data_IF_228380697733
#
_entry.id   IF_228380697733
#
_cell.length_a   1.000
_cell.length_b   1.000
_cell.length_c   1.000
_cell.angle_alpha   90.00
_cell.angle_beta   90.00
_cell.angle_gamma   90.00
#
_symmetry.space_group_name_H-M   'P 1'
#
loop_
_entity.id
_entity.type
_entity.pdbx_description
1 polymer ?
#
# COMPACT_ATOMS: atom_id res chain seq x y z
N UNK A 1 -1.37 28.54 5.21
CA UNK A 1 -2.58 27.75 4.45
C UNK A 1 -2.26 26.11 4.54
N UNK A 2 -3.70 25.91 5.26
CA UNK A 2 -4.19 24.31 5.72
C UNK A 2 -3.56 23.56 4.33
N UNK A 3 -2.79 23.03 3.46
CA UNK A 3 -2.91 22.27 2.72
C UNK A 3 -4.04 20.66 3.19
N UNK A 4 -5.14 21.22 2.28
CA UNK A 4 -6.18 20.57 2.66
C UNK A 4 -5.24 19.20 1.45
N UNK A 5 -5.35 18.11 2.06
CA UNK A 5 -4.63 16.55 1.25
C UNK A 5 -5.46 15.99 0.64
N UNK A 6 -5.99 16.07 -0.85
CA UNK A 6 -7.32 15.83 -1.64
C UNK A 6 -6.10 14.16 -1.66
N UNK A 7 -7.76 13.00 -0.68
CA UNK A 7 -7.03 11.47 -0.86
C UNK A 7 -6.62 11.45 -2.84
N UNK A 8 -5.80 10.23 -3.00
CA UNK A 8 -5.64 10.13 -4.55
C UNK A 8 -6.92 9.11 -5.21
N UNK A 9 -7.46 9.24 -6.38
CA UNK A 9 -8.30 8.91 -6.88
C UNK A 9 -9.90 8.26 -6.10
N UNK A 10 -10.28 9.76 -5.48
CA UNK A 10 -10.94 9.48 -4.30
C UNK A 10 -12.14 9.12 -4.93
N UNK A 11 -13.36 9.80 -6.17
CA UNK A 11 -13.92 9.57 -6.63
C UNK A 11 -14.65 7.69 -7.28
N UNK A 12 -13.36 7.53 -7.86
CA UNK A 12 -13.13 6.68 -8.23
C UNK A 12 -13.17 5.42 -7.43
N UNK A 13 -12.36 5.46 -5.86
CA UNK A 13 -12.68 4.77 -5.07
C UNK A 13 -13.65 4.93 -4.54
N UNK A 14 -14.82 5.24 -3.91
CA UNK A 14 -15.79 6.05 -3.65
C UNK A 14 -17.18 5.09 -4.80
N UNK A 15 -16.87 5.74 -5.90
CA UNK A 15 -17.76 4.84 -6.81
C UNK A 15 -17.73 3.30 -7.35
N UNK A 16 -16.15 2.87 -7.19
CA UNK A 16 -15.59 1.57 -6.89
C UNK A 16 -16.51 1.00 -5.46
N UNK A 17 -16.27 1.17 -4.63
CA UNK A 17 -16.93 0.73 -3.87
C UNK A 17 -18.42 0.71 -3.52
N UNK A 18 -19.38 1.07 -4.22
CA UNK A 18 -20.81 1.15 -4.32
C UNK A 18 -21.40 1.01 -3.45
N UNK A 19 -21.19 2.16 -2.52
CA UNK A 19 -21.61 2.22 -0.91
C UNK A 19 -23.18 1.58 -0.83
N UNK A 20 -23.36 0.76 0.17
CA UNK A 20 -24.43 0.39 0.56
C UNK A 20 -24.69 1.27 1.99
N UNK A 21 -26.27 2.33 2.30
CA UNK A 21 -26.14 2.96 3.61
C UNK A 21 -26.11 2.39 4.68
N UNK A 22 -26.44 0.88 5.21
CA UNK A 22 -26.54 0.12 6.48
C UNK A 22 -25.39 -1.00 5.76
N UNK A 23 -24.37 -0.55 5.04
CA UNK A 23 -23.25 -1.85 5.22
C UNK A 23 -21.92 -1.66 5.94
N UNK A 24 -21.27 -2.53 6.12
CA UNK A 24 -20.21 -2.33 7.21
C UNK A 24 -18.89 -2.42 6.05
N UNK A 25 -18.14 -1.30 6.32
CA UNK A 25 -16.78 -1.13 5.60
C UNK A 25 -15.94 -1.12 6.48
N UNK A 26 -14.62 -1.82 5.42
CA UNK A 26 -13.19 -1.66 5.87
C UNK A 26 -11.85 -0.34 5.15
N UNK A 27 -11.81 0.46 5.88
CA UNK A 27 -10.41 0.92 5.47
C UNK A 27 -9.41 0.56 6.33
N UNK A 28 -8.72 -0.44 5.53
CA UNK A 28 -7.47 -0.84 6.33
C UNK A 28 -6.34 -0.17 6.14
N UNK A 29 -6.07 1.36 5.32
CA UNK A 29 -4.88 2.43 5.16
C UNK A 29 -5.54 3.45 5.65
N UNK A 30 -6.39 3.74 7.35
CA UNK A 30 -6.52 5.13 7.30
C UNK A 30 -6.26 6.26 7.26
N UNK A 31 -4.91 6.37 7.25
CA UNK A 31 -4.52 7.28 7.66
C UNK A 31 -4.68 8.73 7.72
N UNK A 32 -5.25 9.74 7.27
CA UNK A 32 -5.40 10.81 7.57
C UNK A 32 -7.24 11.19 7.76
N UNK A 33 -7.66 9.82 6.99
CA UNK A 33 -9.11 9.32 6.82
C UNK A 33 -9.55 10.08 5.91
N UNK A 34 -9.11 11.01 4.82
CA UNK A 34 -10.08 11.59 3.32
C UNK A 34 -10.92 10.71 3.01
N UNK A 35 -10.43 8.89 2.46
CA UNK A 35 -11.10 8.69 1.85
C UNK A 35 -12.29 7.70 3.00
N UNK A 36 -12.16 7.50 4.36
CA UNK A 36 -13.10 7.31 5.17
C UNK A 36 -13.97 8.79 5.57
N UNK A 37 -13.57 9.53 5.32
CA UNK A 37 -14.75 10.55 5.88
C UNK A 37 -15.53 10.75 4.47
N UNK A 38 -15.10 10.13 3.12
CA UNK A 38 -16.70 10.19 2.16
C UNK A 38 -17.69 9.18 2.17
N UNK A 39 -16.55 8.07 2.46
CA UNK A 39 -17.86 6.42 3.00
C UNK A 39 -18.52 6.85 4.02
N UNK A 40 -18.19 7.55 5.18
CA UNK A 40 -19.10 8.00 6.03
C UNK A 40 -20.01 9.30 6.08
N UNK A 41 -20.29 9.76 4.99
CA UNK A 41 -21.19 10.82 4.61
C UNK A 41 -22.40 9.75 3.53
N UNK A 42 -21.69 8.72 3.00
CA UNK A 42 -22.74 7.96 2.89
C UNK A 42 -23.35 6.59 3.44
N UNK A 43 -22.84 6.46 4.66
CA UNK A 43 -23.57 5.56 5.76
C UNK A 43 -23.99 6.24 5.83
N UNK A 44 -25.43 5.57 6.61
CA UNK A 44 -26.69 5.45 8.08
C UNK A 44 -26.08 5.37 8.92
N UNK A 45 -27.00 6.04 9.87
CA UNK A 45 -26.30 5.61 11.31
C UNK A 45 -26.44 4.07 12.16
N UNK A 46 -26.68 3.11 11.44
CA UNK A 46 -27.07 1.61 11.24
C UNK A 46 -25.73 1.18 10.14
N UNK A 47 -25.02 1.96 9.07
CA UNK A 47 -24.05 1.94 8.75
C UNK A 47 -23.03 1.76 9.58
N UNK A 48 -21.58 1.15 9.29
CA UNK A 48 -20.42 1.00 10.36
C UNK A 48 -18.88 1.24 9.19
N UNK A 49 -18.26 1.94 9.68
CA UNK A 49 -16.88 2.03 9.37
C UNK A 49 -15.57 1.60 10.10
N UNK A 50 -14.96 0.42 9.74
CA UNK A 50 -13.34 -0.06 10.67
C UNK A 50 -12.35 0.81 10.11
N UNK A 51 -12.03 1.69 10.66
CA UNK A 51 -10.08 2.02 10.31
C UNK A 51 -9.41 1.57 10.94
N UNK A 52 -8.55 0.94 10.18
CA UNK A 52 -7.58 0.16 10.60
C UNK A 52 -6.12 1.06 10.17
N UNK A 53 -5.14 1.38 11.13
CA UNK A 53 -3.99 1.88 10.69
C UNK A 53 -2.42 1.31 11.60
N UNK A 54 -1.56 1.16 11.34
CA UNK A 54 -0.37 0.33 12.12
C UNK A 54 0.11 1.70 12.37
N UNK A 55 0.05 3.27 11.85
CA UNK A 55 0.51 4.26 12.34
C UNK A 55 -0.28 4.79 13.59
N UNK A 56 0.36 4.69 15.04
CA UNK A 56 -0.50 5.65 15.82
C UNK A 56 -1.04 6.83 15.48
N UNK A 57 -0.11 7.65 15.00
CA UNK A 57 -0.13 8.80 14.56
C UNK A 57 -1.40 9.04 13.68
N UNK A 58 -1.34 8.66 12.37
CA UNK A 58 -2.37 8.53 11.70
C UNK A 58 -3.70 8.44 12.32
N UNK A 59 -3.67 7.11 13.23
CA UNK A 59 -5.19 6.83 14.14
C UNK A 59 -5.14 8.25 14.69
N UNK A 60 -4.49 8.77 15.29
CA UNK A 60 -4.81 10.29 16.38
C UNK A 60 -5.58 11.32 15.34
N UNK A 61 -4.51 11.44 14.05
CA UNK A 61 -5.65 12.43 12.99
C UNK A 61 -6.69 12.01 12.85
N UNK A 62 -6.95 10.41 12.13
CA UNK A 62 -7.87 10.07 11.76
C UNK A 62 -9.28 10.35 12.99
N UNK A 63 -8.96 10.04 14.25
CA UNK A 63 -10.15 10.14 14.83
C UNK A 63 -10.36 11.82 15.39
N UNK A 64 -9.55 12.51 14.74
CA UNK A 64 -9.87 14.52 15.13
C UNK A 64 -10.65 14.51 13.75
N UNK A 65 -10.21 14.23 12.67
CA UNK A 65 -10.79 14.68 11.25
C UNK A 65 -12.34 13.81 11.41
N UNK A 66 -12.53 12.71 11.92
CA UNK A 66 -13.58 12.14 11.88
C UNK A 66 -14.82 12.08 13.24
N UNK A 67 -14.26 12.78 14.04
CA UNK A 67 -14.96 13.00 15.33
C UNK A 67 -16.42 13.62 15.07
N UNK A 68 -17.00 14.08 14.36
CA UNK A 68 -18.33 13.97 14.10
C UNK A 68 -19.72 12.69 13.67
N UNK A 69 -18.57 12.14 13.59
CA UNK A 69 -19.06 10.39 13.31
C UNK A 69 -18.94 9.48 14.37
N UNK A 70 -20.04 8.85 14.62
CA UNK A 70 -20.20 7.91 15.78
C UNK A 70 -20.32 6.35 15.54
N UNK A 71 -19.96 6.15 14.33
CA UNK A 71 -20.71 4.89 13.72
C UNK A 71 -18.88 4.36 12.87
N UNK A 72 -17.70 4.93 13.89
CA UNK A 72 -16.55 4.37 13.53
C UNK A 72 -15.69 3.79 14.41
N UNK A 73 -15.22 2.55 14.10
CA UNK A 73 -14.10 1.83 15.03
C UNK A 73 -12.86 1.78 14.05
N UNK A 74 -12.27 2.20 15.63
CA UNK A 74 -10.43 2.56 15.17
C UNK A 74 -9.29 1.42 15.66
N UNK A 75 -8.87 0.88 14.75
CA UNK A 75 -7.48 -0.86 15.26
C UNK A 75 -6.57 -0.22 15.06
N UNK A 76 -5.47 -0.05 15.92
CA UNK A 76 -4.28 -0.04 15.59
C UNK A 76 -3.38 -1.48 15.44
N UNK A 77 -3.52 -1.48 13.87
CA UNK A 77 -2.80 -3.41 13.39
C UNK A 77 -2.52 -2.54 11.95
N UNK A 78 -2.56 -4.23 11.28
CA UNK A 78 -2.00 -4.19 10.23
C UNK A 78 -2.96 -4.58 8.93
N UNK A 79 -3.19 -4.66 8.36
CA UNK A 79 -3.91 -4.47 7.25
C UNK A 79 -3.99 -6.04 6.64
N UNK A 80 -2.98 -6.64 6.60
CA UNK A 80 -2.56 -8.16 6.71
C UNK A 80 -3.59 -8.89 7.94
N UNK A 81 -3.59 -8.22 9.19
CA UNK A 81 -4.19 -9.02 10.29
C UNK A 81 -5.56 -8.56 10.23
N UNK A 82 -6.77 -8.57 9.23
CA UNK A 82 -7.63 -8.16 8.92
C UNK A 82 -8.73 -8.93 9.22
N UNK A 83 -8.56 -10.37 9.00
CA UNK A 83 -9.65 -11.50 9.51
C UNK A 83 -9.42 -11.49 10.64
N UNK A 84 -8.35 -11.29 11.39
CA UNK A 84 -7.93 -11.53 12.65
C UNK A 84 -8.85 -10.38 14.13
N UNK A 85 -8.89 -9.34 13.17
CA UNK A 85 -9.26 -7.97 13.37
C UNK A 85 -10.70 -7.79 13.26
N UNK A 86 -11.58 -7.99 12.45
CA UNK A 86 -13.06 -8.65 12.13
C UNK A 86 -13.39 -9.60 13.30
N UNK A 87 -12.52 -10.62 13.18
CA UNK A 87 -12.95 -11.71 14.55
C UNK A 87 -13.26 -10.97 15.98
N UNK A 88 -12.40 -10.71 16.04
CA UNK A 88 -12.03 -9.89 17.72
C UNK A 88 -13.72 -8.63 17.82
N UNK A 89 -14.20 -8.38 16.62
CA UNK A 89 -15.32 -7.00 16.45
C UNK A 89 -16.60 -8.39 16.78
N UNK A 90 -16.35 -9.26 16.13
CA UNK A 90 -17.55 -10.43 15.98
C UNK A 90 -18.36 -10.05 14.76
N UNK A 91 -17.03 -9.66 13.53
CA UNK A 91 -17.90 -9.14 11.81
C UNK A 91 -17.72 -10.30 11.47
N UNK A 92 -18.40 -10.98 10.73
CA UNK A 92 -17.80 -12.28 9.63
C UNK A 92 -17.58 -11.50 8.61
N UNK A 93 -18.33 -10.90 8.20
CA UNK A 93 -18.47 -10.59 6.76
C UNK A 93 -18.50 -8.87 6.57
N UNK A 94 -18.01 -8.36 5.48
CA UNK A 94 -18.04 -7.08 5.33
C UNK A 94 -18.81 -6.65 3.95
N UNK A 95 -19.38 -5.40 3.45
CA UNK A 95 -20.01 -4.92 2.24
C UNK A 95 -19.01 -4.38 1.32
N UNK A 96 -18.12 -3.65 2.29
CA UNK A 96 -16.48 -3.01 0.99
C UNK A 96 -15.26 -3.09 1.63
N UNK A 97 -14.63 -3.13 1.47
CA UNK A 97 -12.97 -3.36 2.14
C UNK A 97 -12.27 -2.01 1.10
N UNK A 98 -11.57 -0.70 1.12
CA UNK A 98 -10.85 -0.01 0.36
C UNK A 98 -8.81 -0.44 1.50
N UNK A 99 -8.30 -0.50 0.29
CA UNK A 99 -6.36 -0.67 0.79
C UNK A 99 -6.06 0.64 0.01
N UNK A 100 -5.56 1.88 0.68
CA UNK A 100 -4.45 3.25 -0.41
C UNK A 100 -3.08 2.60 0.31
N UNK A 101 -2.65 1.80 -0.26
CA UNK A 101 -0.80 1.07 -0.38
C UNK A 101 -0.31 2.08 -0.34
N UNK A 102 1.11 1.77 -0.13
CA UNK A 102 2.29 2.91 0.56
C UNK A 102 2.10 3.35 1.56
N UNK A 103 2.93 4.84 1.11
CA UNK A 103 3.28 5.72 2.83
C UNK A 103 1.61 6.83 2.70
N UNK A 104 1.54 7.52 3.98
CA UNK A 104 0.82 8.33 3.91
C UNK A 104 1.55 9.52 3.71
N UNK A 105 1.08 10.76 3.36
CA UNK A 105 1.04 11.86 2.90
C UNK A 105 1.65 12.74 4.08
N UNK A 106 0.84 11.98 5.52
CA UNK A 106 2.10 12.73 6.89
C UNK A 106 3.44 11.97 7.13
N UNK A 107 3.55 10.43 6.40
CA UNK A 107 5.03 10.12 6.91
C UNK A 107 5.66 11.03 5.59
N UNK A 108 5.86 11.32 4.50
CA UNK A 108 6.35 11.84 3.74
C UNK A 108 6.78 12.65 4.17
N UNK A 109 5.89 13.89 4.78
CA UNK A 109 6.07 15.33 4.86
C UNK A 109 6.39 15.34 6.18
N UNK A 110 6.62 14.48 7.56
CA UNK A 110 7.16 14.23 8.95
C UNK A 110 8.80 13.80 8.14
N UNK A 111 9.81 15.15 7.95
CA UNK A 111 10.89 15.09 7.78
C UNK A 111 11.18 13.81 8.43
N UNK A 112 11.45 13.76 10.51
CA UNK A 112 11.61 12.34 10.90
C UNK A 112 11.75 11.41 11.10
N UNK A 113 10.61 11.24 9.96
CA UNK A 113 10.50 9.61 9.74
C UNK A 113 11.43 9.22 8.42
N UNK A 114 12.38 9.78 8.01
CA UNK A 114 13.45 9.18 7.31
C UNK A 114 12.71 8.70 5.78
N UNK A 115 11.54 8.59 5.55
CA UNK A 115 10.73 8.30 3.71
C UNK A 115 11.21 9.00 2.79
N UNK A 116 11.80 10.48 2.98
CA UNK A 116 11.80 11.03 1.66
C UNK A 116 13.63 11.34 1.87
N UNK A 117 13.86 10.73 0.51
CA UNK A 117 15.17 10.75 0.29
C UNK A 117 16.17 12.87 -0.08
N UNK A 118 14.78 13.58 0.32
CA UNK A 118 15.06 14.70 -0.01
C UNK A 118 15.43 15.39 1.48
N UNK A 119 16.44 16.04 1.80
CA UNK A 119 17.08 16.43 3.25
C UNK A 119 17.88 15.31 4.41
N UNK A 120 18.50 16.10 5.45
CA UNK A 120 18.91 15.30 6.01
C UNK A 120 18.61 14.92 7.37
N UNK A 121 17.91 13.49 7.04
CA UNK A 121 17.02 13.22 8.30
C UNK A 121 17.58 11.77 8.49
N UNK A 122 16.81 11.24 10.12
CA UNK A 122 17.20 9.94 10.62
C UNK A 122 16.29 8.51 9.48
N UNK A 123 17.49 7.50 9.34
CA UNK A 123 17.14 6.52 8.58
C UNK A 123 16.33 5.40 9.37
N UNK A 124 14.90 5.93 9.75
CA UNK A 124 14.09 4.96 10.08
C UNK A 124 12.90 3.73 9.10
N UNK A 125 12.38 4.87 8.89
CA UNK A 125 11.20 4.61 7.32
C UNK A 125 10.25 3.81 8.05
N UNK A 126 10.02 3.37 9.25
CA UNK A 126 8.89 2.64 10.21
C UNK A 126 7.57 3.12 9.67
N UNK A 127 6.80 2.36 9.22
CA UNK A 127 5.20 3.17 9.30
C UNK A 127 4.81 2.81 10.54
N UNK A 128 4.82 1.68 11.62
CA UNK A 128 4.77 1.29 12.79
C UNK A 128 6.55 1.50 13.56
N UNK A 129 6.29 2.85 14.63
CA UNK A 129 7.27 2.89 15.39
C UNK A 129 7.43 1.87 16.60
N UNK A 130 6.28 0.80 16.59
CA UNK A 130 6.65 -0.18 17.41
C UNK A 130 7.76 -1.50 16.50
N UNK A 131 8.10 -1.51 16.08
CA UNK A 131 8.67 -2.84 15.20
C UNK A 131 10.22 -2.32 15.40
N UNK A 132 11.11 -2.90 15.44
CA UNK A 132 12.37 -3.30 15.41
C UNK A 132 13.31 -2.94 14.19
N UNK A 133 12.77 -3.05 13.22
CA UNK A 133 13.72 -3.13 12.25
C UNK A 133 13.46 -1.40 11.48
N UNK A 134 14.32 -0.71 11.78
CA UNK A 134 14.65 0.35 10.47
C UNK A 134 14.81 0.05 9.22
N UNK A 135 15.19 1.48 8.42
CA UNK A 135 16.33 1.60 7.71
C UNK A 135 17.62 1.76 8.14
N UNK A 136 18.49 2.31 8.86
CA UNK A 136 19.40 2.08 9.79
C UNK A 136 19.92 0.89 10.16
N UNK A 137 18.74 -0.43 10.24
CA UNK A 137 19.24 -1.65 10.66
C UNK A 137 19.29 -2.21 9.64
N UNK A 138 18.95 -2.11 8.21
CA UNK A 138 18.36 -2.57 6.79
C UNK A 138 20.48 -2.11 6.26
N UNK A 139 20.86 -1.07 6.41
CA UNK A 139 21.76 -0.15 6.05
C UNK A 139 23.00 -0.77 6.22
N UNK A 140 23.26 -1.32 7.51
CA UNK A 140 24.13 -1.25 8.66
C UNK A 140 24.18 -2.40 8.78
N UNK A 141 23.22 -3.39 8.80
CA UNK A 141 23.48 -4.72 9.29
C UNK A 141 23.49 -6.40 7.88
N UNK A 142 22.66 -5.73 7.20
CA UNK A 142 22.43 -6.94 6.50
C UNK A 142 23.57 -7.19 5.42
N UNK A 143 23.98 -8.28 5.09
CA UNK A 143 25.05 -8.64 3.60
C UNK A 143 25.34 -7.84 2.77
N UNK A 144 26.04 -7.83 1.87
CA UNK A 144 26.06 -7.12 0.42
C UNK A 144 24.80 -8.27 -0.54
N UNK A 145 24.87 -9.06 -0.33
CA UNK A 145 23.79 -10.32 -0.92
C UNK A 145 22.75 -9.99 -0.86
N UNK A 146 22.33 -9.64 0.43
CA UNK A 146 20.75 -9.58 0.77
C UNK A 146 20.20 -7.49 0.43
N UNK A 147 21.57 -7.25 0.67
CA UNK A 147 21.35 -5.41 0.25
C UNK A 147 20.96 -5.43 -1.27
N UNK A 148 21.84 -6.32 -1.73
CA UNK A 148 21.60 -6.32 -3.87
C UNK A 148 20.33 -6.88 -3.82
N UNK A 149 20.12 -8.08 -3.51
CA UNK A 149 18.58 -8.35 -3.81
C UNK A 149 17.63 -7.52 -3.33
N UNK A 150 17.20 -7.22 -2.15
CA UNK A 150 16.02 -6.39 -1.46
C UNK A 150 16.33 -5.20 -2.93
N UNK A 151 17.20 -4.34 -3.04
CA UNK A 151 17.85 -3.14 -3.73
C UNK A 151 16.81 -3.67 -5.40
N UNK A 152 17.73 -5.00 -5.98
CA UNK A 152 16.84 -5.24 -6.99
C UNK A 152 15.55 -6.09 -7.22
N UNK A 153 14.98 -6.83 -6.42
CA UNK A 153 13.87 -7.44 -6.35
C UNK A 153 12.68 -6.18 -6.08
N UNK A 154 13.10 -5.29 -5.00
CA UNK A 154 12.22 -4.10 -4.52
C UNK A 154 11.92 -2.54 -5.38
N UNK A 155 13.06 -2.70 -5.51
CA UNK A 155 13.50 -1.15 -6.47
C UNK A 155 13.35 -1.30 -7.99
N UNK A 156 13.57 -2.38 -7.92
CA UNK A 156 13.71 -2.56 -9.71
C UNK A 156 15.13 -2.07 -10.49
N UNK A 157 15.84 -1.61 -9.17
CA UNK A 157 17.01 -1.59 -10.15
C UNK A 157 18.39 -2.11 -10.57
N UNK A 158 18.59 -1.57 -11.54
CA UNK A 158 19.82 -2.38 -12.19
C UNK A 158 21.60 -2.55 -11.45
N UNK A 159 21.48 -1.12 -10.57
CA UNK A 159 22.73 -0.68 -10.15
C UNK A 159 22.71 -1.41 -8.72
N UNK A 160 22.11 -2.21 -8.09
CA UNK A 160 21.24 -2.90 -7.32
C UNK A 160 23.15 -2.89 -6.44
N UNK A 161 23.79 -4.41 -7.12
CA UNK A 161 25.21 -4.65 -6.71
C UNK A 161 26.33 -3.81 -6.64
N UNK A 162 26.14 -2.33 -7.55
CA UNK A 162 27.16 -2.09 -7.03
C UNK A 162 27.16 -0.90 -5.93
N UNK A 163 25.85 -0.67 -5.50
CA UNK A 163 25.22 0.09 -4.42
C UNK A 163 25.12 -0.84 -3.22
N UNK A 164 24.90 -2.12 -2.78
CA UNK A 164 25.15 -2.83 -2.41
C UNK A 164 26.67 -2.44 -1.68
N UNK A 165 27.43 -2.84 -2.53
CA UNK A 165 28.80 -2.45 -2.27
C UNK A 165 29.38 -1.86 -1.83
N UNK A 166 28.88 -0.73 -2.15
CA UNK A 166 29.46 0.72 -2.27
C UNK A 166 28.51 1.12 -0.37
N UNK A 167 27.50 0.80 0.15
CA UNK A 167 27.18 0.92 1.45
C UNK A 167 28.11 0.11 2.28
N UNK A 168 28.26 -1.35 1.48
CA UNK A 168 29.20 -2.16 3.00
C UNK A 168 30.75 -1.57 3.23
N UNK A 169 30.73 -0.70 1.84
CA UNK A 169 32.41 -0.03 1.83
C UNK A 169 31.86 1.00 3.10
N UNK A 170 30.88 1.92 2.40
CA UNK A 170 30.98 2.87 3.79
C UNK A 170 30.82 3.05 5.07
N UNK A 171 29.89 1.70 5.05
CA UNK A 171 29.73 1.45 6.90
C UNK A 171 31.11 0.93 7.57
N UNK A 172 32.03 0.30 7.00
CA UNK A 172 32.88 -0.01 7.74
C UNK A 172 33.83 1.04 7.98
N UNK A 173 33.86 2.68 7.31
CA UNK A 173 34.69 3.60 7.98
C UNK A 173 33.62 4.24 9.05
N UNK A 174 32.34 4.38 9.23
CA UNK A 174 31.11 5.02 9.60
C UNK A 174 29.99 4.79 9.41
N UNK A 175 29.50 4.26 10.44
CA UNK A 175 28.01 3.81 10.44
C UNK A 175 26.88 5.01 9.82
N UNK A 176 26.29 4.51 8.86
CA UNK A 176 25.73 5.46 7.74
C UNK A 176 23.61 5.57 8.76
N UNK A 177 23.74 6.78 8.91
CA UNK A 177 22.55 7.47 9.66
C UNK A 177 21.66 8.14 9.51
N UNK A 178 21.98 8.50 8.19
CA UNK A 178 20.99 9.80 7.59
C UNK A 178 20.41 9.30 6.63
N UNK A 179 19.17 9.74 5.80
CA UNK A 179 18.87 9.98 4.61
C UNK A 179 20.01 10.44 3.43
N UNK A 180 20.59 11.65 3.84
CA UNK A 180 21.97 12.27 2.96
C UNK A 180 22.80 11.60 3.16
N UNK A 181 23.69 10.54 4.43
CA UNK A 181 24.76 10.22 3.61
C UNK A 181 24.78 8.88 2.63
N UNK A 182 23.46 8.19 2.88
CA UNK A 182 23.13 7.12 1.78
C UNK A 182 22.63 7.67 0.73
N UNK A 183 22.14 8.69 0.11
CA UNK A 183 21.51 9.68 -0.89
C UNK A 183 22.73 9.45 -1.65
N UNK A 184 23.83 10.19 -1.12
CA UNK A 184 25.38 10.51 -1.25
C UNK A 184 26.57 9.04 -1.91
N UNK A 185 25.72 8.08 -1.13
CA UNK A 185 26.60 6.54 -1.46
C UNK A 185 25.95 6.18 -2.74
N UNK A 186 24.43 6.46 -2.69
CA UNK A 186 23.89 5.68 -4.19
C UNK A 186 24.32 6.63 -5.23
N UNK A 187 23.97 7.95 -5.00
CA UNK A 187 24.50 8.87 -6.24
C UNK A 187 25.97 8.62 -6.83
N UNK A 188 27.20 8.23 -5.93
CA UNK A 188 28.33 7.82 -6.48
C UNK A 188 28.44 6.53 -7.24
N UNK A 189 27.29 5.25 -6.81
CA UNK A 189 27.39 4.11 -7.19
C UNK A 189 26.97 4.02 -8.89
N UNK A 190 26.09 4.79 -9.06
CA UNK A 190 25.35 5.23 -9.94
C UNK A 190 25.98 6.00 -11.13
N UNK A 191 26.24 5.41 -12.12
CA UNK A 191 26.65 6.22 -13.64
C UNK A 191 26.09 7.31 -14.22
N UNK A 192 26.58 8.23 -14.59
CA UNK A 192 25.92 10.05 -14.90
C UNK A 192 24.39 9.29 -15.79
N UNK A 193 24.62 8.59 -16.84
CA UNK A 193 23.69 8.58 -17.89
C UNK A 193 22.05 8.28 -16.52
N UNK A 194 22.60 7.44 -15.98
CA UNK A 194 21.30 6.54 -15.30
C UNK A 194 20.68 7.71 -14.20
N UNK A 195 21.33 8.62 -13.65
CA UNK A 195 20.46 9.80 -12.91
C UNK A 195 20.05 10.58 -14.11
N UNK A 196 19.63 10.92 -15.18
CA UNK A 196 19.11 11.67 -15.70
C UNK A 196 17.68 11.00 -16.19
N UNK A 197 17.51 10.13 -15.68
CA UNK A 197 16.05 9.36 -15.59
C UNK A 197 15.03 9.52 -14.31
N UNK A 198 15.66 10.66 -13.28
CA UNK A 198 14.46 11.23 -12.06
C UNK A 198 15.86 10.83 -10.67
N UNK A 199 14.81 10.96 -9.78
CA UNK A 199 16.42 11.00 -8.44
C UNK A 199 16.73 9.40 -8.27
N UNK A 200 18.10 9.97 -8.24
CA UNK A 200 19.07 8.36 -8.33
C UNK A 200 18.65 7.48 -7.13
N UNK A 201 18.22 7.77 -5.82
CA UNK A 201 18.03 7.16 -4.66
C UNK A 201 16.78 6.85 -5.07
N UNK A 202 15.28 7.47 -5.55
CA UNK A 202 14.22 6.82 -5.35
C UNK A 202 13.87 5.37 -5.43
N UNK A 203 14.73 4.99 -6.03
CA UNK A 203 14.19 3.20 -6.36
C UNK A 203 14.98 2.22 -5.26
N UNK A 204 16.33 2.91 -4.52
CA UNK A 204 16.51 2.15 -3.51
C UNK A 204 16.04 3.00 -2.30
N UNK A 205 15.79 3.61 -1.97
CA UNK A 205 14.80 4.15 -1.03
C UNK A 205 13.55 3.35 -1.01
N UNK A 206 12.57 3.21 -2.08
CA UNK A 206 11.85 2.26 -1.95
C UNK A 206 11.91 0.75 -1.95
N UNK A 207 12.88 0.05 -2.18
CA UNK A 207 13.42 -1.25 -1.94
C UNK A 207 13.54 -1.30 -0.31
N UNK A 208 14.39 -0.64 0.25
CA UNK A 208 14.63 -0.27 1.89
C UNK A 208 12.80 -0.38 2.77
N UNK A 209 12.19 0.78 2.21
CA UNK A 209 11.15 1.04 2.76
C UNK A 209 10.08 -0.47 2.67
N UNK A 210 9.91 -0.81 1.69
CA UNK A 210 9.25 -1.85 1.52
C UNK A 210 9.68 -3.18 2.54
N UNK A 211 10.96 -3.36 2.56
CA UNK A 211 11.80 -4.30 3.33
C UNK A 211 11.15 -3.75 4.59
N UNK A 212 11.20 -3.09 5.37
CA UNK A 212 11.49 -2.26 6.55
C UNK A 212 9.63 -2.77 7.38
N UNK A 213 8.86 -2.26 6.15
CA UNK A 213 7.81 -2.44 6.70
C UNK A 213 6.55 -3.83 5.82
N UNK A 214 7.81 -5.11 5.18
CA UNK A 214 7.57 -5.84 4.74
C UNK A 214 5.89 -5.82 3.63
N UNK A 215 5.85 -4.88 3.16
CA UNK A 215 4.63 -4.59 2.56
C UNK A 215 4.60 -5.24 1.03
N UNK A 216 5.53 -6.12 0.62
CA UNK A 216 4.62 -7.20 -0.58
C UNK A 216 4.60 -8.67 -0.29
N UNK A 217 5.78 -8.71 0.54
CA UNK A 217 5.50 -10.33 0.71
C UNK A 217 4.10 -11.03 1.31
N UNK A 218 3.52 -10.40 1.88
CA UNK A 218 1.65 -10.61 2.84
C UNK A 218 1.11 -10.44 1.41
N UNK A 219 0.91 -9.38 0.51
CA UNK A 219 -0.47 -8.31 -0.13
C UNK A 219 -1.00 -9.24 -0.89
N UNK A 220 -0.54 -10.33 -1.81
CA UNK A 220 -1.23 -11.08 -2.35
C UNK A 220 -2.09 -12.09 -1.83
N UNK A 221 -1.66 -12.80 -0.24
CA UNK A 221 -2.60 -13.39 0.89
C UNK A 221 -3.51 -12.37 1.11
N UNK A 222 -3.10 -11.30 1.73
CA UNK A 222 -3.73 -10.04 2.03
C UNK A 222 -5.30 -9.79 1.50
N UNK A 223 -4.84 -9.64 0.01
CA UNK A 223 -6.00 -9.47 -0.94
C UNK A 223 -6.87 -10.88 -1.38
N UNK A 224 -6.62 -11.82 -0.94
CA UNK A 224 -6.79 -13.05 -1.28
C UNK A 224 -7.67 -13.01 0.06
N UNK A 225 -7.55 -13.06 1.39
CA UNK A 225 -8.23 -12.82 2.75
C UNK A 225 -9.65 -11.50 2.42
N UNK A 226 -9.05 -10.48 1.80
CA UNK A 226 -9.80 -9.63 2.20
C UNK A 226 -11.34 -9.82 1.05
N UNK A 227 -11.33 -10.43 -0.10
CA UNK A 227 -12.09 -11.72 -1.47
C UNK A 227 -12.84 -12.17 0.33
N UNK A 228 -12.33 -12.79 0.50
CA UNK A 228 -12.96 -13.84 1.28
C UNK A 228 -13.67 -13.30 2.33
N UNK A 229 -13.65 -12.49 2.87
CA UNK A 229 -14.22 -11.50 3.85
C UNK A 229 -15.12 -10.28 3.46
N UNK A 230 -15.63 -10.49 2.02
CA UNK A 230 -16.80 -9.64 1.85
C UNK A 230 -18.06 -10.54 1.27
N UNK A 231 -18.54 -9.95 1.57
CA UNK A 231 -20.46 -10.34 0.99
C UNK A 231 -20.67 -10.75 0.17
N UNK A 232 -21.81 -11.07 -0.48
CA UNK A 232 -22.16 -11.34 -1.78
C UNK A 232 -22.53 -10.13 -2.34
N UNK A 233 -21.73 -9.23 -3.82
CA UNK A 233 -22.02 -7.98 -4.06
C UNK A 233 -21.30 -7.12 -3.36
N UNK A 234 -20.11 -7.59 -2.18
CA UNK A 234 -19.21 -6.90 -1.66
C UNK A 234 -17.96 -6.68 -2.28
N UNK A 235 -17.63 -5.41 -2.00
CA UNK A 235 -16.15 -4.87 -3.25
C UNK A 235 -14.97 -4.57 -2.41
N UNK A 236 -14.17 -4.78 -3.13
CA UNK A 236 -12.73 -4.61 -2.63
C UNK A 236 -11.73 -3.71 -3.65
N UNK A 237 -11.60 -2.48 -3.14
CA UNK A 237 -10.85 -1.23 -3.85
C UNK A 237 -9.38 -1.49 -2.93
N UNK A 238 -8.43 -1.67 -4.26
CA UNK A 238 -7.00 -1.67 -4.04
C UNK A 238 -6.00 -0.34 -4.76
N UNK A 239 -5.81 0.49 -4.00
CA UNK A 239 -5.06 1.54 -4.72
C UNK A 239 -3.80 1.54 -4.13
N UNK A 240 -2.69 1.19 -5.55
CA UNK A 240 -1.21 0.43 -5.91
C UNK A 240 -0.48 2.01 -6.66
N UNK A 241 1.06 1.94 -5.86
CA UNK A 241 1.63 3.43 -6.40
C UNK A 241 2.97 2.72 -6.85
N UNK A 242 3.35 1.42 -7.20
CA UNK A 242 4.39 0.85 -8.02
C UNK A 242 4.04 -0.64 -8.63
N UNK A 243 4.84 -1.20 -9.44
CA UNK A 243 4.79 -2.27 -10.31
C UNK A 243 4.55 -3.45 -9.49
N UNK A 244 5.21 -3.46 -8.65
CA UNK A 244 5.15 -4.79 -7.34
C UNK A 244 3.72 -4.72 -6.50
N UNK A 245 3.32 -4.17 -5.70
CA UNK A 245 2.08 -4.17 -5.64
C UNK A 245 0.88 -3.96 -6.58
N UNK A 246 1.00 -3.74 -7.80
CA UNK A 246 -0.07 -3.50 -8.69
C UNK A 246 0.13 -5.11 -9.15
N UNK A 247 1.42 -5.86 -9.83
CA UNK A 247 1.45 -7.31 -9.96
C UNK A 247 0.75 -8.33 -8.64
N UNK A 248 1.08 -8.04 -7.53
CA UNK A 248 0.44 -8.79 -6.78
C UNK A 248 -0.88 -8.79 -6.52
N UNK A 249 -1.68 -7.67 -6.23
CA UNK A 249 -2.87 -7.47 -6.23
C UNK A 249 -3.87 -8.14 -8.04
N UNK A 250 -3.20 -7.53 -8.70
CA UNK A 250 -4.23 -8.19 -9.96
C UNK A 250 -3.63 -9.99 -9.85
N UNK A 251 -3.04 -10.89 -9.80
CA UNK A 251 -2.63 -12.05 -9.91
C UNK A 251 -4.07 -12.86 -8.65
N UNK A 252 -3.68 -12.09 -7.58
CA UNK A 252 -4.71 -12.28 -6.65
C UNK A 252 -6.00 -12.27 -7.09
N UNK A 253 -6.75 -10.93 -7.64
CA UNK A 253 -7.90 -10.98 -8.46
C UNK A 253 -8.45 -11.72 -9.87
N UNK A 254 -7.07 -12.01 -10.32
CA UNK A 254 -7.49 -13.62 -11.55
C UNK A 254 -7.30 -14.45 -11.05
N UNK A 255 -6.65 -14.90 -10.12
CA UNK A 255 -7.07 -16.54 -9.35
C UNK A 255 -7.92 -16.03 -8.74
N UNK A 256 -8.61 -15.09 -7.91
CA UNK A 256 -9.99 -15.50 -7.37
C UNK A 256 -11.19 -15.50 -8.57
N UNK A 257 -10.75 -14.64 -9.48
CA UNK A 257 -11.85 -14.66 -10.63
C UNK A 257 -11.97 -16.13 -11.26
N UNK A 258 -11.23 -17.01 -11.13
CA UNK A 258 -11.15 -18.57 -11.24
C UNK A 258 -11.01 -18.84 -12.34
N UNK A 259 -9.80 -18.24 -13.15
CA UNK A 259 -9.85 -18.60 -14.97
C UNK A 259 -10.28 -20.37 -15.21
N UNK A 260 -10.68 -20.56 -15.72
CA UNK A 260 -11.01 -21.84 -16.60
C UNK A 260 -9.18 -22.32 -17.62
N UNK A 261 -8.57 -23.12 -17.07
CA UNK A 261 -7.41 -23.36 -17.85
C UNK A 261 -8.06 -24.61 -18.68
N UNK A 262 -9.21 -25.27 -19.08
CA UNK A 262 -9.25 -26.31 -19.96
C UNK A 262 -9.17 -26.01 -21.30
N UNK A 263 -8.80 -26.50 -22.31
CA UNK A 263 -9.11 -26.13 -23.77
C UNK A 263 -10.15 -25.97 -23.69
N UNK A 264 -10.34 -24.87 -25.15
CA UNK A 264 -11.48 -24.05 -25.36
C UNK A 264 -12.99 -25.39 -26.11
N UNK A 265 -12.44 -26.55 -26.48
CA UNK A 265 -12.98 -27.39 -27.30
C UNK A 265 -13.51 -28.41 -26.68
N UNK A 266 -13.20 -28.16 -24.80
CA UNK A 266 -13.73 -29.42 -24.11
C UNK A 266 -15.44 -28.90 -23.57
N UNK A 267 -15.97 -30.41 -23.85
CA UNK A 267 -17.69 -29.69 -23.90
C UNK A 267 -17.62 -29.42 -22.40
N UNK A 268 -16.86 -29.88 -21.06
CA UNK A 268 -17.02 -29.48 -19.87
C UNK A 268 -15.85 -29.06 -18.99
N UNK A 269 -15.72 -28.05 -18.33
CA UNK A 269 -14.94 -27.74 -17.58
C UNK A 269 -14.34 -28.31 -16.14
N UNK A 270 -12.86 -29.06 -17.05
CA UNK A 270 -12.63 -30.57 -15.65
C UNK A 270 -11.30 -29.75 -14.94
N UNK A 271 -11.26 -28.52 -15.16
CA UNK A 271 -9.84 -27.87 -13.66
C UNK A 271 -10.70 -27.75 -12.63
N UNK A 272 -11.88 -27.75 -12.05
CA UNK A 272 -12.20 -27.26 -11.14
C UNK A 272 -12.14 -25.74 -10.62
N UNK A 273 -11.42 -25.23 -11.29
CA UNK A 273 -12.22 -23.63 -11.35
C UNK A 273 -13.35 -23.13 -10.98
N UNK A 274 -13.14 -22.06 -9.44
CA UNK A 274 -14.16 -21.60 -9.10
C UNK A 274 -14.34 -20.54 -8.88
N UNK A 275 -14.88 -19.54 -9.13
CA UNK A 275 -15.11 -18.41 -9.77
C UNK A 275 -15.71 -17.93 -7.94
N UNK A 276 -14.92 -16.48 -7.48
CA UNK A 276 -15.28 -15.99 -6.13
C UNK A 276 -15.98 -14.38 -6.78
N UNK A 277 -15.94 -14.27 -8.04
CA UNK A 277 -16.15 -13.23 -8.35
C UNK A 277 -15.69 -12.90 -9.52
N UNK A 278 -15.86 -11.04 -9.77
CA UNK A 278 -15.62 -10.93 -11.32
C UNK A 278 -14.97 -9.55 -11.03
N UNK A 279 -13.43 -9.39 -11.72
CA UNK A 279 -12.74 -8.08 -12.00
C UNK A 279 -13.84 -7.09 -12.26
N UNK A 280 -14.03 -5.96 -11.75
CA UNK A 280 -14.82 -5.11 -12.31
C UNK A 280 -13.87 -4.07 -13.85
N UNK A 281 -12.93 -3.20 -13.19
CA UNK A 281 -11.90 -2.98 -13.93
C UNK A 281 -10.50 -3.76 -14.67
N UNK A 282 -10.76 -3.99 -16.00
CA UNK A 282 -9.41 -4.87 -16.37
C UNK A 282 -8.25 -4.27 -16.91
N UNK A 283 -8.41 -2.80 -17.13
CA UNK A 283 -7.38 -2.00 -16.79
C UNK A 283 -7.23 -1.37 -15.14
N UNK A 284 -6.22 -1.03 -14.91
CA UNK A 284 -6.40 0.15 -13.67
C UNK A 284 -6.83 1.02 -13.81
N UNK A 285 -7.75 1.83 -13.06
CA UNK A 285 -8.14 3.24 -13.49
C UNK A 285 -6.78 3.96 -12.59
N UNK A 286 -6.50 5.31 -13.59
CA UNK A 286 -5.75 5.77 -13.11
C UNK A 286 -5.78 7.44 -12.76
N UNK A 287 -5.11 8.17 -11.95
CA UNK A 287 -5.75 9.24 -12.06
C UNK A 287 -5.99 10.25 -13.41
N UNK A 288 -6.70 11.02 -13.23
CA UNK A 288 -6.78 12.29 -14.75
C UNK A 288 -5.68 13.16 -14.49
N UNK A 289 -5.73 13.89 -16.06
CA UNK A 289 -3.98 14.81 -15.81
C UNK A 289 -4.65 16.29 -14.85
N UNK A 290 -5.82 16.70 -14.51
CA UNK A 290 -6.05 17.35 -13.67
C UNK A 290 -5.63 17.14 -12.18
N UNK A 291 -6.02 15.83 -11.96
CA UNK A 291 -5.53 15.62 -10.59
C UNK A 291 -3.83 14.98 -10.51
N UNK A 292 -3.65 14.83 -11.39
CA UNK A 292 -1.64 15.10 -11.66
C UNK A 292 -1.20 16.03 -11.47
N UNK A 293 -1.74 16.97 -11.63
CA UNK A 293 -1.11 18.19 -11.93
C UNK A 293 -1.56 18.90 -10.18
N UNK A 294 -2.68 18.80 -9.89
CA UNK A 294 -2.94 19.22 -8.29
C UNK A 294 -2.03 17.99 -7.37
N UNK A 295 -1.82 16.68 -7.64
CA UNK A 295 -1.46 15.84 -6.58
C UNK A 295 -0.43 14.56 -7.09
N UNK A 296 0.94 15.21 -7.26
CA UNK A 296 2.08 15.05 -7.79
C UNK A 296 2.29 13.42 -7.18
N UNK A 297 1.21 12.79 -5.91
CA UNK A 297 1.90 11.13 -5.49
C UNK A 297 0.28 10.60 -6.43
N UNK A 298 -0.38 11.20 -7.05
CA UNK A 298 -1.60 10.37 -8.15
C UNK A 298 -0.66 9.88 -9.34
N UNK A 299 0.20 10.71 -9.71
CA UNK A 299 1.02 10.05 -11.20
C UNK A 299 1.32 8.50 -11.40
N UNK A 300 1.21 8.03 -10.15
CA UNK A 300 1.52 6.41 -10.67
C UNK A 300 0.93 5.54 -9.50
N UNK A 301 -0.66 6.16 -9.12
CA UNK A 301 -1.46 5.40 -8.54
C UNK A 301 -2.28 4.65 -9.64
N UNK A 302 -2.88 3.60 -9.17
CA UNK A 302 -4.03 2.76 -9.98
C UNK A 302 -4.54 2.02 -9.18
N UNK A 303 -5.98 2.30 -9.49
CA UNK A 303 -6.95 1.14 -8.68
C UNK A 303 -7.43 0.13 -9.42
N UNK A 304 -7.89 -1.39 -8.57
CA UNK A 304 -8.25 -2.14 -8.71
C UNK A 304 -9.66 -2.29 -8.36
N UNK A 305 -10.65 -2.80 -8.36
CA UNK A 305 -11.91 -3.41 -8.38
C UNK A 305 -12.11 -4.76 -8.31
N UNK A 306 -12.30 -4.91 -7.31
CA UNK A 306 -12.96 -6.69 -7.13
C UNK A 306 -14.30 -6.79 -6.65
N UNK A 307 -15.21 -7.05 -7.77
CA UNK A 307 -16.64 -7.73 -6.79
C UNK A 307 -16.73 -9.20 -6.46
N UNK A 308 -17.35 -9.41 -5.33
CA UNK A 308 -17.48 -10.84 -4.78
C UNK A 308 -18.88 -11.78 -5.28
N UNK A 309 -19.23 -12.48 -5.97
CA UNK A 309 -19.99 -13.20 -6.09
C UNK A 309 -19.95 -14.35 -5.69
N UNK A 310 -21.52 -15.04 -4.66
CA UNK A 310 -21.38 -16.52 -3.99
C UNK A 310 -22.49 -17.20 -4.78
N UNK A 311 -22.01 -17.93 -5.75
CA UNK A 311 -22.66 -18.69 -6.00
C UNK A 311 -23.50 -19.73 -5.93
#
# INVERSE_FOLDING_TARGET
MEFKHKPVLLEETIEGLEIKEDGIYVDGTLGGAGHSKEILKRLSSKGMLIGIDRDEEALKAAKENLKQYSNVKYVHGNHDEIEEILKKLNIEKVDGILLDLGVSSYQLDERNRGFSYLGNNELDMRMDKTQSLTAKKVVNTYSEEELANIIYEYGEERFSRQIAKNICIARKEKEIETTEELVKIIEKSMPAFAKKEGHPAKRTFQAIRIEVNNEIKPLYNTARKCIELLKNEGRLCIITFHSLEDRAVKNAYVDAQGKCTCPKDLPYCVCGAKSEGKIINKKPIIATEEEQEENSRSKSAKLRIFEKIIK
#
